data_IF_604734722189
#
_entry.id   IF_604734722189
#
_cell.length_a   1.000
_cell.length_b   1.000
_cell.length_c   1.000
_cell.angle_alpha   90.00
_cell.angle_beta   90.00
_cell.angle_gamma   90.00
#
_symmetry.space_group_name_H-M   'P 1'
#
loop_
_entity.id
_entity.type
_entity.pdbx_description
1 polymer ?
#
# COMPACT_ATOMS: atom_id res chain seq x y z
N UNK A 1 5.48 -14.76 -14.91
CA UNK A 1 4.92 -13.19 -14.51
C UNK A 1 4.91 -12.76 -13.28
N UNK A 2 5.33 -11.55 -12.78
CA UNK A 2 5.33 -11.14 -11.52
C UNK A 2 3.60 -10.77 -11.02
N UNK A 3 3.01 -11.32 -9.95
CA UNK A 3 1.99 -10.63 -9.44
C UNK A 3 1.62 -9.76 -9.19
N UNK A 4 1.12 -8.92 -9.96
CA UNK A 4 1.17 -7.17 -9.34
C UNK A 4 -0.57 -7.15 -8.40
N UNK A 5 -0.83 -6.24 -7.36
CA UNK A 5 -1.74 -6.26 -6.73
C UNK A 5 -2.16 -4.45 -6.33
N UNK A 6 -3.07 -4.50 -6.84
CA UNK A 6 -3.53 -2.63 -6.19
C UNK A 6 -3.88 -2.52 -4.77
N UNK A 7 -3.33 -1.65 -3.73
CA UNK A 7 -3.85 -1.37 -2.37
C UNK A 7 -4.59 0.29 -2.61
N UNK A 8 -5.41 0.39 -1.47
CA UNK A 8 -5.99 1.70 -1.73
C UNK A 8 -5.78 2.22 0.16
N UNK A 9 -5.04 3.39 -0.15
CA UNK A 9 -4.06 3.68 0.74
C UNK A 9 -5.21 4.80 1.10
N UNK A 10 -5.52 5.13 2.70
CA UNK A 10 -6.25 5.95 3.56
C UNK A 10 -4.91 6.65 3.90
N UNK A 11 -4.98 7.88 3.74
CA UNK A 11 -4.09 9.27 4.22
C UNK A 11 -4.35 10.00 5.20
N UNK A 12 -4.07 10.24 6.21
CA UNK A 12 -4.05 11.17 6.65
C UNK A 12 -3.32 12.28 7.37
N UNK A 13 -3.50 13.31 7.37
CA UNK A 13 -2.29 14.64 7.92
C UNK A 13 -2.28 14.67 9.70
N UNK A 14 -1.45 13.88 10.33
CA UNK A 14 -1.30 14.17 11.51
C UNK A 14 -0.88 15.40 12.36
N UNK A 15 -1.67 15.64 13.60
CA UNK A 15 -1.27 17.13 14.42
C UNK A 15 0.42 17.58 14.43
N UNK A 16 1.07 17.06 14.25
CA UNK A 16 2.35 16.53 14.29
C UNK A 16 3.36 17.55 13.16
N UNK A 17 2.52 17.08 12.02
CA UNK A 17 3.24 17.73 10.83
C UNK A 17 3.40 16.71 9.78
N UNK A 18 3.19 15.10 9.78
CA UNK A 18 3.14 14.22 8.88
C UNK A 18 2.26 13.78 8.51
N UNK A 19 2.72 13.11 7.73
CA UNK A 19 1.33 12.11 6.91
C UNK A 19 1.12 10.18 7.12
N UNK A 20 0.00 9.66 7.62
CA UNK A 20 -0.03 8.56 8.22
C UNK A 20 -0.84 7.89 6.98
N UNK A 21 -0.37 6.66 6.17
CA UNK A 21 -0.93 5.61 5.37
C UNK A 21 -1.50 4.45 6.39
N UNK A 22 -2.20 4.16 5.92
CA UNK A 22 -2.94 3.13 6.26
C UNK A 22 -3.87 2.56 5.38
N UNK A 23 -3.59 0.74 5.31
CA UNK A 23 -4.42 0.32 4.00
C UNK A 23 -5.64 -0.75 4.83
N UNK A 24 -6.97 -0.73 4.06
CA UNK A 24 -7.73 -1.89 5.08
C UNK A 24 -7.70 -3.03 3.82
N UNK A 25 -7.57 -2.54 2.89
CA UNK A 25 -7.30 -4.30 1.63
C UNK A 25 -6.00 -5.24 2.32
N UNK A 26 -5.19 -4.28 3.03
CA UNK A 26 -3.85 -5.09 3.55
C UNK A 26 -3.68 -4.92 5.12
N UNK A 27 -3.84 -5.98 6.01
CA UNK A 27 -3.88 -5.39 7.12
C UNK A 27 -2.35 -5.51 7.70
N UNK A 28 -1.94 -4.70 8.23
CA UNK A 28 -0.44 -4.41 9.05
C UNK A 28 0.09 -3.55 8.13
N UNK A 29 -0.38 -3.02 7.01
CA UNK A 29 0.24 -1.94 7.05
C UNK A 29 -0.03 -0.57 6.98
N UNK A 30 0.88 0.20 7.52
CA UNK A 30 1.18 1.23 8.02
C UNK A 30 2.23 2.03 7.59
N UNK A 31 2.22 3.20 7.43
CA UNK A 31 3.29 4.03 6.88
C UNK A 31 3.32 5.34 7.32
N UNK A 32 4.41 6.20 7.13
CA UNK A 32 4.45 7.22 7.80
C UNK A 32 5.61 8.17 7.22
N UNK A 33 5.09 9.37 6.69
CA UNK A 33 5.97 10.28 6.02
C UNK A 33 5.86 11.95 6.20
N UNK A 34 6.66 12.72 6.18
CA UNK A 34 6.38 14.36 5.70
C UNK A 34 5.71 14.80 4.45
N UNK A 35 5.45 14.32 3.40
CA UNK A 35 4.74 14.25 2.04
C UNK A 35 3.89 13.54 2.12
N UNK A 36 2.92 12.96 1.03
CA UNK A 36 2.46 12.56 0.36
C UNK A 36 2.79 11.49 -0.68
N UNK A 37 3.51 11.88 -1.23
CA UNK A 37 4.68 11.39 -2.05
C UNK A 37 5.14 9.95 -1.28
N UNK A 38 6.10 10.53 -0.50
CA UNK A 38 7.02 10.06 0.49
C UNK A 38 6.27 8.71 1.14
N UNK A 39 4.86 8.98 1.88
CA UNK A 39 4.20 8.66 2.60
C UNK A 39 3.78 6.90 1.67
N UNK A 40 3.65 7.25 0.40
CA UNK A 40 3.22 6.60 -0.74
C UNK A 40 4.41 5.61 -1.23
N UNK A 41 5.30 6.13 -1.33
CA UNK A 41 6.84 5.05 -1.40
C UNK A 41 6.66 4.69 -0.35
N UNK A 42 6.87 4.91 0.68
CA UNK A 42 6.88 4.26 2.03
C UNK A 42 6.03 2.88 2.06
N UNK A 43 4.93 3.52 2.01
CA UNK A 43 3.68 2.31 1.99
C UNK A 43 3.70 0.92 0.95
N UNK A 44 3.84 1.69 -0.73
CA UNK A 44 4.54 0.44 -1.59
C UNK A 44 5.49 -0.45 -0.98
N UNK A 45 6.32 -0.11 -0.39
CA UNK A 45 7.59 -0.62 0.27
C UNK A 45 7.42 -1.97 1.50
N UNK A 46 6.19 -0.95 2.34
CA UNK A 46 5.73 -2.08 3.27
C UNK A 46 4.82 -3.21 2.72
N UNK A 47 3.98 -2.73 1.78
CA UNK A 47 2.87 -3.54 0.92
C UNK A 47 3.64 -5.12 0.26
N UNK A 48 4.66 -4.62 -0.18
CA UNK A 48 5.99 -5.42 -1.24
C UNK A 48 6.13 -6.67 -0.42
N UNK A 49 6.74 -6.43 1.10
CA UNK A 49 7.25 -6.63 2.23
C UNK A 49 6.24 -8.07 2.97
N UNK A 50 4.94 -7.33 3.32
CA UNK A 50 3.99 -8.08 3.69
C UNK A 50 3.46 -9.23 2.77
N UNK A 51 3.42 -9.05 1.48
CA UNK A 51 2.72 -10.05 0.68
C UNK A 51 3.26 -11.34 -0.09
N UNK A 52 4.88 -10.39 0.40
CA UNK A 52 6.39 -11.48 0.07
C UNK A 52 6.04 -12.27 1.72
N UNK A 53 5.91 -11.73 2.51
CA UNK A 53 5.35 -12.77 3.98
C UNK A 53 4.77 -13.64 3.59
N UNK A 54 3.62 -13.41 3.09
CA UNK A 54 2.19 -14.38 2.84
C UNK A 54 2.79 -15.33 1.64
N UNK A 55 3.37 -14.97 0.98
CA UNK A 55 4.14 -16.07 0.01
C UNK A 55 5.01 -17.14 0.63
N UNK A 56 5.97 -16.89 1.50
CA UNK A 56 6.73 -17.17 1.92
C UNK A 56 6.46 -18.44 3.16
N UNK A 57 5.25 -17.60 3.38
CA UNK A 57 4.82 -18.65 5.09
C UNK A 57 3.90 -19.73 4.28
N UNK A 58 2.88 -19.33 2.98
CA UNK A 58 1.90 -20.44 2.11
C UNK A 58 1.15 -19.67 3.07
N UNK A 59 1.07 -18.76 3.52
CA UNK A 59 -0.34 -18.20 3.39
C UNK A 59 -1.26 -17.29 2.70
N UNK A 60 -2.49 -17.49 2.35
CA UNK A 60 -3.60 -16.93 1.50
C UNK A 60 -2.89 -15.48 1.77
N UNK A 61 -3.30 -14.61 0.88
CA UNK A 61 -3.64 -12.80 0.79
C UNK A 61 -5.10 -12.69 1.21
N UNK A 62 -4.69 -11.76 1.79
CA UNK A 62 -6.13 -11.04 2.20
C UNK A 62 -6.98 -10.92 0.79
N UNK A 63 -8.37 -11.56 0.78
CA UNK A 63 -9.67 -11.80 -0.04
C UNK A 63 -9.85 -10.48 -0.66
N UNK A 64 -9.41 -9.31 0.07
CA UNK A 64 -9.83 -8.00 -0.39
C UNK A 64 -8.82 -7.76 -1.04
N UNK A 65 -7.55 -8.11 -1.15
CA UNK A 65 -6.50 -7.58 -2.54
C UNK A 65 -6.37 -8.06 -3.89
N UNK A 66 -6.82 -6.88 -4.44
CA UNK A 66 -7.35 -7.31 -5.89
C UNK A 66 -5.45 -7.31 -7.17
N UNK A 67 -6.08 -8.26 -7.68
CA UNK A 67 -4.81 -8.65 -8.31
C UNK A 67 -4.92 -7.88 -9.76
N UNK A 68 -3.69 -7.54 -10.11
CA UNK A 68 -3.97 -6.59 -11.48
C UNK A 68 -3.65 -7.78 -12.47
N UNK A 69 -4.93 -7.85 -13.52
CA UNK A 69 -5.04 -8.53 -14.83
C UNK A 69 -4.14 -7.98 -15.78
N UNK A 70 -5.24 -7.34 -16.63
CA UNK A 70 -4.73 -6.84 -17.69
C UNK A 70 -4.79 -5.74 -18.12
N UNK A 71 -5.68 -4.84 -16.96
CA UNK A 71 -5.92 -3.36 -17.03
C UNK A 71 -6.15 -2.55 -15.54
N UNK A 72 -5.67 -1.62 -15.50
CA UNK A 72 -5.78 -0.73 -13.67
C UNK A 72 -5.78 0.89 -14.01
N UNK A 73 -7.27 0.84 -13.35
CA UNK A 73 -7.56 2.06 -13.04
C UNK A 73 -7.36 2.43 -12.12
N UNK A 74 -6.37 3.55 -12.26
CA UNK A 74 -5.66 4.11 -10.45
C UNK A 74 -5.51 5.93 -10.43
N UNK A 75 -5.66 6.25 -9.46
CA UNK A 75 -5.36 8.03 -8.88
C UNK A 75 -4.03 7.74 -8.25
N UNK A 76 -3.16 8.69 -8.99
CA UNK A 76 -1.93 8.48 -8.15
C UNK A 76 -1.76 10.19 -7.61
N UNK A 77 -1.34 10.23 -6.03
CA UNK A 77 -0.63 12.00 -5.85
C UNK A 77 0.34 12.07 -6.58
N UNK A 78 0.02 13.47 -6.89
CA UNK A 78 1.00 14.36 -7.93
C UNK A 78 1.42 15.46 -6.53
N UNK A 79 3.23 15.60 -6.33
CA UNK A 79 2.97 16.85 -5.91
C UNK A 79 3.58 17.88 -6.66
N UNK A 80 2.88 18.99 -6.72
CA UNK A 80 3.03 20.56 -7.32
C UNK A 80 4.22 21.31 -7.01
#
# INVERSE_FOLDING_TARGET
MSNEYTIHLKIEHLPEGEYLATCEDLPGLVAQGRTISETVEIAQDIARKLIESYIEHGEKLPHTLKKIANEVELNVAVGA
#
